data_IF_290477007270
#
_entry.id   IF_290477007270
#
_cell.length_a   1.000
_cell.length_b   1.000
_cell.length_c   1.000
_cell.angle_alpha   90.00
_cell.angle_beta   90.00
_cell.angle_gamma   90.00
#
_symmetry.space_group_name_H-M   'P 1'
#
loop_
_entity.id
_entity.type
_entity.pdbx_description
1 polymer ?
#
# COMPACT_ATOMS: atom_id res chain seq x y z
N UNK A 1 10.84 -2.99 -20.39
CA UNK A 1 11.87 -4.20 -20.47
C UNK A 1 11.88 -5.53 -21.35
N UNK A 2 13.18 -5.86 -22.47
CA UNK A 2 12.78 -6.30 -23.09
C UNK A 2 13.52 -7.78 -22.69
N UNK A 3 12.18 -8.93 -23.42
CA UNK A 3 12.78 -10.33 -23.26
C UNK A 3 12.94 -10.72 -25.23
N UNK A 4 14.20 -11.46 -25.16
CA UNK A 4 13.91 -12.15 -26.34
C UNK A 4 13.25 -12.90 -26.53
N UNK A 5 12.39 -13.03 -27.90
CA UNK A 5 11.57 -14.00 -28.69
C UNK A 5 10.11 -13.66 -28.05
N UNK A 6 8.97 -14.27 -28.78
CA UNK A 6 7.59 -14.14 -28.54
C UNK A 6 6.74 -14.82 -27.13
N UNK A 7 6.09 -13.99 -26.47
CA UNK A 7 5.75 -14.59 -25.06
C UNK A 7 4.31 -14.96 -25.01
N UNK A 8 3.41 -14.60 -26.34
CA UNK A 8 2.20 -15.34 -26.94
C UNK A 8 2.23 -16.60 -26.60
N UNK A 9 2.96 -17.56 -26.28
CA UNK A 9 2.50 -19.02 -26.47
C UNK A 9 2.38 -18.99 -24.40
N UNK A 10 3.19 -18.20 -23.94
CA UNK A 10 3.48 -18.50 -22.49
C UNK A 10 2.41 -17.60 -21.77
N UNK A 11 2.29 -16.24 -22.05
CA UNK A 11 1.25 -14.89 -21.68
C UNK A 11 -0.06 -14.88 -22.22
N UNK A 12 -0.57 -15.96 -23.56
CA UNK A 12 -1.74 -15.34 -24.53
C UNK A 12 -1.21 -14.23 -24.75
N UNK A 13 -2.53 -13.38 -24.49
CA UNK A 13 -2.67 -11.73 -24.96
C UNK A 13 -2.07 -10.83 -24.10
N UNK A 14 -2.10 -9.21 -24.97
CA UNK A 14 -1.06 -8.53 -24.31
C UNK A 14 -1.05 -7.85 -23.16
N UNK A 15 -1.95 -8.66 -22.01
CA UNK A 15 -2.51 -9.07 -20.76
C UNK A 15 -2.41 -9.86 -20.12
N UNK A 16 -2.18 -10.58 -19.08
CA UNK A 16 -1.63 -11.35 -18.26
C UNK A 16 -1.96 -11.37 -16.92
N UNK A 17 -3.04 -12.06 -16.02
CA UNK A 17 -2.68 -12.70 -14.76
C UNK A 17 -2.15 -13.80 -14.67
N UNK A 18 -0.91 -13.00 -13.96
CA UNK A 18 0.13 -14.21 -13.13
C UNK A 18 -0.24 -14.24 -11.36
N UNK A 19 -0.98 -15.57 -11.34
CA UNK A 19 -1.13 -15.87 -9.75
C UNK A 19 -0.14 -17.02 -9.57
N UNK A 20 0.37 -17.10 -7.86
CA UNK A 20 1.28 -18.42 -7.56
C UNK A 20 1.25 -19.67 -8.76
N UNK A 21 -0.01 -19.87 -8.99
CA UNK A 21 0.29 -21.01 -9.35
C UNK A 21 0.62 -21.14 -11.38
N UNK A 22 0.47 -20.14 -11.59
CA UNK A 22 1.17 -19.94 -13.14
C UNK A 22 2.42 -19.41 -12.64
N UNK A 23 2.79 -18.62 -11.77
CA UNK A 23 4.19 -18.63 -11.57
C UNK A 23 5.40 -19.70 -11.68
N UNK A 24 4.95 -20.67 -10.61
CA UNK A 24 5.65 -22.05 -10.13
C UNK A 24 5.45 -22.57 -11.29
N UNK A 25 4.66 -22.58 -12.54
CA UNK A 25 4.51 -23.26 -14.14
C UNK A 25 5.36 -22.58 -14.60
N UNK A 26 5.92 -21.35 -14.79
CA UNK A 26 6.81 -20.66 -15.47
C UNK A 26 7.97 -21.23 -16.09
N UNK A 27 8.55 -22.33 -16.58
CA UNK A 27 9.77 -22.16 -17.00
C UNK A 27 10.33 -21.50 -17.72
N UNK A 28 9.92 -20.10 -17.49
CA UNK A 28 10.61 -18.81 -18.48
C UNK A 28 11.48 -18.19 -17.49
N UNK A 29 12.72 -18.06 -17.19
CA UNK A 29 14.01 -17.81 -15.98
C UNK A 29 13.79 -16.18 -16.84
N UNK A 30 13.78 -16.01 -18.38
CA UNK A 30 14.08 -14.53 -18.53
C UNK A 30 12.98 -13.73 -18.01
N UNK A 31 11.45 -14.17 -17.87
CA UNK A 31 10.42 -13.62 -17.82
C UNK A 31 10.50 -13.69 -16.31
N UNK A 32 10.50 -14.30 -15.60
CA UNK A 32 11.20 -14.29 -13.91
C UNK A 32 12.12 -12.82 -13.62
N UNK A 33 13.42 -12.88 -14.15
CA UNK A 33 14.19 -12.08 -14.35
C UNK A 33 13.30 -10.56 -14.23
N UNK A 34 13.19 -10.34 -15.42
CA UNK A 34 12.19 -8.97 -16.10
C UNK A 34 10.79 -8.90 -14.87
N UNK A 35 10.44 -9.26 -14.31
CA UNK A 35 9.60 -9.30 -13.54
C UNK A 35 10.07 -8.86 -12.27
N UNK A 36 11.22 -9.58 -11.84
CA UNK A 36 11.87 -8.77 -10.47
C UNK A 36 12.78 -7.56 -10.49
N UNK A 37 12.98 -7.35 -12.19
CA UNK A 37 14.11 -6.29 -12.50
C UNK A 37 12.71 -4.96 -12.20
N UNK A 38 11.33 -5.29 -13.05
CA UNK A 38 10.27 -4.15 -12.88
C UNK A 38 10.52 -4.22 -11.42
N UNK A 39 9.89 -5.23 -10.74
CA UNK A 39 9.91 -4.40 -9.44
C UNK A 39 10.80 -3.53 -8.54
N UNK A 40 12.15 -3.76 -8.89
CA UNK A 40 12.73 -2.79 -8.66
C UNK A 40 12.74 -1.49 -8.94
N UNK A 41 12.94 -1.85 -10.23
CA UNK A 41 12.35 -0.34 -10.98
C UNK A 41 11.33 0.83 -10.06
N UNK A 42 9.99 -0.30 -9.92
CA UNK A 42 8.88 0.22 -9.15
C UNK A 42 9.38 0.97 -7.98
N UNK A 43 10.24 0.02 -7.17
CA UNK A 43 10.60 0.53 -5.59
C UNK A 43 11.76 1.64 -5.77
N UNK A 44 12.56 1.70 -7.17
CA UNK A 44 12.72 3.16 -6.97
C UNK A 44 12.01 4.16 -7.75
N UNK A 45 10.88 4.13 -7.92
CA UNK A 45 10.38 5.24 -8.66
C UNK A 45 9.61 5.84 -7.39
N UNK A 46 9.12 4.72 -6.37
CA UNK A 46 8.11 5.14 -5.31
C UNK A 46 8.81 5.39 -3.89
N UNK A 47 10.26 5.70 -4.10
CA UNK A 47 11.20 5.60 -3.17
C UNK A 47 10.76 4.76 -2.02
N UNK A 48 10.66 3.52 -1.70
CA UNK A 48 10.23 2.50 -1.15
C UNK A 48 11.64 1.94 -0.91
N UNK A 49 11.67 1.71 0.32
CA UNK A 49 13.36 1.33 1.14
C UNK A 49 13.52 -0.36 0.66
N UNK A 50 12.37 -1.02 0.34
CA UNK A 50 12.53 -2.41 0.00
C UNK A 50 11.56 -2.68 -1.57
N UNK A 51 11.83 -3.69 -1.91
CA UNK A 51 11.60 -4.09 -2.91
C UNK A 51 10.12 -4.74 -2.62
N UNK A 52 9.16 -4.43 -3.52
CA UNK A 52 7.53 -5.04 -2.89
C UNK A 52 6.95 -5.79 -3.84
N UNK A 53 7.36 -6.12 -5.11
CA UNK A 53 7.12 -6.82 -5.96
C UNK A 53 8.54 -8.02 -6.51
N UNK A 54 8.12 -9.26 -6.14
CA UNK A 54 9.61 -9.77 -6.84
C UNK A 54 8.45 -11.41 -7.04
N UNK A 55 8.89 -12.41 -8.13
CA UNK A 55 8.25 -13.65 -8.14
C UNK A 55 8.61 -14.33 -6.97
N UNK A 56 9.67 -14.14 -6.38
CA UNK A 56 9.89 -15.47 -4.62
C UNK A 56 8.74 -14.96 -3.94
N UNK A 57 8.71 -13.38 -3.79
CA UNK A 57 7.24 -13.12 -2.97
C UNK A 57 5.95 -13.33 -3.74
N UNK A 58 5.71 -13.25 -4.79
CA UNK A 58 4.26 -13.69 -5.54
C UNK A 58 3.82 -14.95 -5.29
N UNK A 59 5.03 -16.02 -5.30
CA UNK A 59 4.93 -17.18 -5.20
C UNK A 59 4.51 -17.75 -3.98
N UNK A 60 4.91 -17.17 -3.11
CA UNK A 60 5.26 -17.59 -1.31
C UNK A 60 4.01 -16.59 -0.79
N UNK A 61 3.17 -15.91 -1.75
CA UNK A 61 1.75 -15.16 -1.17
C UNK A 61 0.40 -15.35 -2.09
N UNK A 62 -0.66 -15.35 -1.45
CA UNK A 62 -1.74 -15.23 -2.13
C UNK A 62 -2.03 -13.78 -3.27
N UNK A 63 -1.11 -12.94 -3.69
CA UNK A 63 -0.90 -12.19 -4.45
C UNK A 63 -1.12 -12.57 -5.90
N UNK A 64 -1.95 -11.52 -6.92
CA UNK A 64 -1.93 -11.43 -8.12
C UNK A 64 -1.34 -10.47 -9.21
N UNK A 65 -0.46 -10.96 -9.63
CA UNK A 65 -0.03 -9.83 -10.51
C UNK A 65 -0.52 -9.89 -12.06
N UNK A 66 -0.85 -8.81 -12.45
CA UNK A 66 -1.66 -8.46 -13.93
C UNK A 66 -0.52 -7.47 -14.59
N UNK A 67 -0.10 -8.51 -15.64
CA UNK A 67 0.89 -7.84 -16.60
C UNK A 67 0.78 -6.94 -18.03
N UNK A 68 0.92 -6.60 -18.31
CA UNK A 68 1.01 -5.59 -19.75
C UNK A 68 2.79 -5.63 -20.54
N UNK A 69 2.10 -6.39 -21.73
CA UNK A 69 3.44 -6.79 -22.66
C UNK A 69 2.68 -6.63 -23.86
N UNK A 70 4.09 -6.64 -24.82
CA UNK A 70 3.92 -6.14 -26.40
C UNK A 70 4.77 -7.09 -26.88
N UNK A 71 4.39 -7.48 -28.40
CA UNK A 71 5.57 -8.30 -29.18
C UNK A 71 5.55 -7.50 -30.23
N UNK A 72 7.06 -7.19 -30.51
CA UNK A 72 7.49 -6.43 -31.64
C UNK A 72 8.31 -7.42 -32.55
N UNK A 73 7.44 -7.84 -33.96
CA UNK A 73 7.99 -9.09 -34.38
C UNK A 73 9.52 -8.90 -35.52
N UNK A 74 9.13 -7.14 -35.41
CA UNK A 74 10.50 -6.80 -36.24
C UNK A 74 11.50 -6.91 -35.56
N UNK A 75 11.73 -7.19 -34.49
CA UNK A 75 12.86 -7.52 -33.81
C UNK A 75 13.05 -8.69 -32.90
N UNK A 76 11.44 -9.43 -33.04
CA UNK A 76 11.57 -10.45 -32.30
C UNK A 76 11.80 -10.69 -30.85
N UNK A 77 11.40 -9.64 -30.22
CA UNK A 77 11.18 -9.01 -29.09
C UNK A 77 10.14 -8.97 -28.26
N UNK A 78 9.37 -9.50 -27.06
CA UNK A 78 8.59 -9.02 -25.78
C UNK A 78 8.73 -8.68 -25.33
N UNK A 79 8.18 -7.13 -25.25
CA UNK A 79 8.24 -6.24 -23.84
C UNK A 79 7.29 -5.91 -22.86
N UNK A 80 7.48 -6.56 -21.97
CA UNK A 80 6.96 -5.72 -20.34
C UNK A 80 6.69 -4.45 -20.17
N UNK A 81 5.80 -3.75 -20.58
CA UNK A 81 4.75 -2.29 -20.37
C UNK A 81 4.63 -2.37 -18.78
N UNK A 82 4.02 -3.00 -17.64
CA UNK A 82 3.69 -2.57 -16.70
C UNK A 82 3.17 -3.85 -16.17
N UNK A 83 2.95 -3.64 -14.85
CA UNK A 83 1.94 -4.51 -13.48
C UNK A 83 1.28 -3.82 -12.57
N UNK A 84 -0.09 -4.22 -12.52
CA UNK A 84 -0.74 -4.33 -10.90
C UNK A 84 -0.64 -5.27 -10.55
N UNK A 85 0.05 -5.26 -9.15
CA UNK A 85 -0.19 -6.12 -7.96
C UNK A 85 -1.37 -6.11 -7.36
N UNK A 86 -2.36 -7.04 -6.85
CA UNK A 86 -2.95 -6.79 -5.80
C UNK A 86 -2.76 -8.15 -4.66
N UNK A 87 -4.16 -8.46 -3.67
CA UNK A 87 -3.68 -9.14 -2.92
C UNK A 87 -5.26 -8.75 -2.05
N UNK A 88 -5.90 -9.90 -1.26
CA UNK A 88 -6.78 -9.83 -0.62
C UNK A 88 -6.18 -9.53 0.88
N UNK A 89 -7.17 -8.57 1.69
CA UNK A 89 -6.79 -8.56 2.79
C UNK A 89 -7.93 -8.18 3.91
N UNK A 90 -8.01 -8.57 4.95
CA UNK A 90 -8.85 -8.13 6.04
C UNK A 90 -8.29 -6.79 6.33
N UNK A 91 -9.51 -5.94 6.39
CA UNK A 91 -9.02 -4.61 7.23
C UNK A 91 -10.34 -3.71 7.20
N UNK A 92 -9.49 -2.65 8.64
CA UNK A 92 -10.54 -2.12 9.50
C UNK A 92 -10.65 -1.14 9.20
N UNK A 93 -12.08 0.03 8.62
CA UNK A 93 -11.69 1.08 7.84
C UNK A 93 -12.28 1.91 8.61
N UNK A 94 -11.72 3.55 8.56
CA UNK A 94 -12.79 4.29 9.14
C UNK A 94 -13.30 5.47 8.13
N UNK A 95 -14.81 5.83 8.12
CA UNK A 95 -15.04 6.45 7.80
C UNK A 95 -15.25 7.77 7.66
N UNK A 96 -15.46 9.33 7.06
CA UNK A 96 -15.33 10.43 7.43
C UNK A 96 -16.20 10.64 9.02
N UNK A 97 -16.58 9.92 8.80
CA UNK A 97 -17.39 10.08 10.35
C UNK A 97 -16.97 9.73 11.36
N UNK A 98 -15.67 8.80 11.35
CA UNK A 98 -14.95 8.28 12.27
C UNK A 98 -15.86 6.60 12.93
N UNK A 99 -16.78 6.10 11.64
CA UNK A 99 -17.59 4.46 11.65
C UNK A 99 -16.39 3.78 11.46
N UNK A 100 -16.63 3.01 12.51
CA UNK A 100 -15.66 1.83 12.07
C UNK A 100 -16.17 0.85 10.84
N UNK A 101 -15.45 0.04 10.43
CA UNK A 101 -15.80 -1.02 9.35
C UNK A 101 -15.08 -1.93 8.96
N UNK A 102 -15.72 -3.16 9.11
CA UNK A 102 -14.81 -4.44 8.83
C UNK A 102 -15.16 -5.34 7.38
N UNK A 103 -13.65 -5.67 7.13
CA UNK A 103 -14.29 -6.43 5.39
C UNK A 103 -13.05 -7.16 5.08
N UNK A 104 -13.32 -7.68 3.94
CA UNK A 104 -12.13 -8.36 3.13
C UNK A 104 -12.11 -7.59 2.04
N UNK A 105 -10.91 -6.98 1.48
CA UNK A 105 -10.97 -6.51 0.00
C UNK A 105 -10.02 -6.93 -0.51
N UNK A 106 -10.42 -6.84 -1.86
CA UNK A 106 -9.19 -6.77 -3.24
C UNK A 106 -8.29 -5.19 -2.99
N UNK A 107 -7.07 -5.40 -2.62
CA UNK A 107 -6.13 -3.92 -2.29
C UNK A 107 -5.26 -3.98 -3.33
N UNK A 108 -4.89 -2.45 -3.86
CA UNK A 108 -4.24 -2.17 -4.65
C UNK A 108 -2.20 -2.58 -3.95
N UNK A 109 -1.71 -3.18 -4.30
CA UNK A 109 -0.42 -2.98 -3.62
C UNK A 109 1.04 -2.60 -3.79
N UNK A 110 1.04 -2.65 -5.28
CA UNK A 110 1.84 -1.77 -5.69
C UNK A 110 1.47 -1.87 -7.81
N UNK A 111 2.13 -0.85 -7.80
CA UNK A 111 1.24 -0.40 -9.57
C UNK A 111 2.41 0.20 -10.18
N UNK A 112 2.70 0.18 -11.17
CA UNK A 112 3.89 0.52 -12.29
C UNK A 112 4.06 0.49 -13.51
N UNK A 113 3.90 1.22 -14.34
CA UNK A 113 3.95 1.38 -15.50
C UNK A 113 5.60 2.07 -15.98
N UNK A 114 6.59 1.63 -17.28
CA UNK A 114 7.29 2.03 -17.13
C UNK A 114 7.35 3.36 -17.57
N UNK A 115 8.53 4.50 -17.35
CA UNK A 115 8.45 5.64 -17.40
C UNK A 115 8.32 6.53 -18.93
N UNK A 116 8.69 5.38 -19.96
CA UNK A 116 9.17 5.95 -21.49
C UNK A 116 7.77 5.70 -21.95
N UNK A 117 6.83 5.05 -21.35
CA UNK A 117 5.10 4.65 -21.80
C UNK A 117 3.88 5.16 -20.83
N UNK A 118 4.36 5.87 -19.81
CA UNK A 118 3.49 6.74 -18.93
C UNK A 118 2.63 7.43 -19.62
N UNK A 119 1.81 7.75 -19.35
CA UNK A 119 0.86 8.34 -19.97
C UNK A 119 -0.32 8.19 -21.47
N UNK A 120 0.27 7.16 -21.72
CA UNK A 120 -0.29 6.25 -22.92
C UNK A 120 -1.77 5.36 -22.99
N UNK A 121 -1.83 5.57 -21.44
CA UNK A 121 -3.11 4.66 -21.38
C UNK A 121 -3.77 3.25 -20.97
N UNK A 122 -2.08 2.54 -21.12
CA UNK A 122 -1.69 1.43 -20.54
C UNK A 122 -1.91 1.19 -19.23
N UNK A 123 -1.89 2.11 -17.90
CA UNK A 123 -2.65 1.86 -16.84
C UNK A 123 -3.88 2.03 -16.78
N UNK A 124 -4.92 2.40 -17.75
CA UNK A 124 -6.05 2.70 -17.71
C UNK A 124 -6.44 1.12 -17.99
N UNK A 125 -5.88 0.23 -18.97
CA UNK A 125 -6.61 -0.54 -19.36
C UNK A 125 -6.17 -2.17 -18.53
N UNK A 126 -4.45 -1.71 -17.54
CA UNK A 126 -4.49 -2.37 -16.61
C UNK A 126 -4.72 -2.57 -15.51
N UNK A 127 -5.65 -1.59 -14.97
CA UNK A 127 -6.67 -1.10 -14.19
C UNK A 127 -7.78 -2.14 -14.14
N UNK A 128 -8.69 -1.60 -15.33
CA UNK A 128 -9.73 -1.95 -15.99
C UNK A 128 -9.80 -3.64 -16.14
N UNK A 129 -8.89 -4.32 -17.04
CA UNK A 129 -8.67 -5.54 -16.78
C UNK A 129 -8.43 -6.52 -15.23
N UNK A 130 -7.92 -5.85 -14.43
CA UNK A 130 -7.45 -6.33 -12.69
C UNK A 130 -9.31 -5.98 -12.51
N UNK A 131 -9.69 -5.25 -12.77
CA UNK A 131 -11.01 -5.11 -12.55
C UNK A 131 -12.30 -5.95 -12.20
N UNK A 132 -11.93 -6.23 -13.98
CA UNK A 132 -12.97 -7.15 -14.31
C UNK A 132 -12.58 -8.89 -14.17
N UNK A 133 -11.53 -8.95 -13.89
CA UNK A 133 -10.79 -10.01 -13.77
C UNK A 133 -11.38 -10.99 -11.99
N UNK A 134 -10.93 -9.45 -11.03
CA UNK A 134 -11.32 -9.74 -9.89
C UNK A 134 -12.79 -9.40 -9.26
N UNK A 135 -13.71 -9.49 -10.41
CA UNK A 135 -15.01 -9.19 -10.16
C UNK A 135 -15.43 -7.42 -9.50
N UNK A 136 -14.89 -6.88 -9.12
CA UNK A 136 -14.67 -5.44 -8.69
C UNK A 136 -15.67 -4.79 -9.14
N UNK A 137 -16.99 -4.43 -8.59
CA UNK A 137 -18.17 -3.36 -9.44
C UNK A 137 -17.03 -1.95 -9.94
N UNK A 138 -16.39 -1.40 -9.13
CA UNK A 138 -15.41 -0.27 -9.68
C UNK A 138 -14.79 0.13 -8.75
N UNK A 139 -13.55 1.30 -9.14
CA UNK A 139 -12.23 1.20 -8.66
C UNK A 139 -12.65 1.80 -7.27
N UNK A 140 -14.08 2.27 -6.77
CA UNK A 140 -13.91 3.05 -5.34
C UNK A 140 -13.92 1.81 -4.21
N UNK A 141 -13.91 0.47 -4.45
CA UNK A 141 -13.90 -0.84 -4.15
C UNK A 141 -12.85 -1.30 -3.61
N UNK A 142 -11.25 -0.38 -4.09
CA UNK A 142 -10.59 -0.83 -4.12
C UNK A 142 -9.59 0.09 -2.89
N UNK A 143 -9.32 -0.47 -1.77
CA UNK A 143 -8.27 0.10 -0.99
C UNK A 143 -6.26 0.73 -1.92
N UNK A 144 -6.01 1.28 -1.46
CA UNK A 144 -4.75 1.70 -2.10
C UNK A 144 -3.56 1.48 -0.70
N UNK A 145 -2.82 0.59 -0.95
CA UNK A 145 -1.47 0.58 0.36
C UNK A 145 -0.83 1.74 -0.38
N UNK A 146 -0.32 2.54 0.52
CA UNK A 146 1.03 3.31 -0.08
C UNK A 146 0.74 3.91 -1.13
N UNK A 147 -0.29 4.73 -1.73
CA UNK A 147 -0.49 5.46 -3.13
C UNK A 147 0.10 6.61 -2.98
N UNK A 148 1.32 6.75 -4.25
CA UNK A 148 1.90 7.77 -5.01
C UNK A 148 1.33 8.97 -5.22
N UNK A 149 1.56 10.17 -5.46
CA UNK A 149 0.80 11.24 -5.75
C UNK A 149 0.50 11.30 -7.16
N UNK A 150 1.26 10.33 -8.07
CA UNK A 150 0.60 10.26 -9.65
C UNK A 150 -0.27 8.92 -9.51
N UNK A 151 -0.54 8.24 -8.62
CA UNK A 151 -1.74 7.02 -8.33
C UNK A 151 -3.16 7.45 -7.64
N UNK A 152 -2.85 8.74 -7.12
CA UNK A 152 -3.93 9.44 -6.98
C UNK A 152 -4.49 10.41 -7.41
N UNK A 153 -3.55 11.13 -8.38
CA UNK A 153 -3.80 11.96 -9.41
C UNK A 153 -4.80 10.53 -10.81
N UNK A 154 -4.11 9.20 -10.94
CA UNK A 154 -4.91 8.55 -11.59
C UNK A 154 -6.30 8.52 -11.28
N UNK A 155 -6.13 7.81 -9.88
CA UNK A 155 -7.89 7.51 -9.55
C UNK A 155 -8.85 9.00 -9.92
N UNK A 156 -7.95 10.12 -9.74
CA UNK A 156 -8.92 11.37 -9.59
C UNK A 156 -9.53 11.15 -11.42
N UNK A 157 -8.10 11.31 -12.26
CA UNK A 157 -8.76 11.18 -13.33
C UNK A 157 -9.43 10.33 -14.02
N UNK A 158 -9.31 8.60 -14.31
CA UNK A 158 -9.47 7.89 -14.25
C UNK A 158 -10.99 7.68 -13.99
N UNK A 159 -11.20 8.00 -12.59
CA UNK A 159 -12.18 7.13 -11.79
C UNK A 159 -13.07 8.07 -11.09
N UNK A 160 -12.92 9.56 -11.24
CA UNK A 160 -13.56 10.69 -10.56
C UNK A 160 -13.41 10.33 -8.70
N UNK A 161 -11.92 9.66 -8.36
CA UNK A 161 -12.07 9.93 -7.50
C UNK A 161 -11.06 11.01 -6.45
N UNK A 162 -11.42 11.64 -6.06
CA UNK A 162 -10.63 12.95 -5.71
C UNK A 162 -10.46 13.20 -4.04
N UNK A 163 -11.44 12.64 -3.57
CA UNK A 163 -11.75 12.56 -1.80
C UNK A 163 -11.02 11.34 -0.98
N UNK A 164 -9.75 11.52 -1.25
CA UNK A 164 -8.81 9.66 -0.54
C UNK A 164 -8.94 10.18 1.27
N UNK A 165 -9.71 9.50 1.56
CA UNK A 165 -9.25 9.37 3.48
C UNK A 165 -8.28 8.50 3.73
N UNK A 166 -7.46 9.06 4.31
CA UNK A 166 -6.00 8.43 4.76
C UNK A 166 -6.92 8.05 5.88
N UNK A 167 -6.59 6.03 5.89
CA UNK A 167 -6.44 5.77 7.34
C UNK A 167 -5.25 5.66 8.74
N UNK A 168 -5.70 5.23 9.46
CA UNK A 168 -4.50 5.18 10.83
C UNK A 168 -3.35 4.46 10.18
N UNK A 169 -4.01 3.38 9.39
CA UNK A 169 -3.19 2.43 8.66
C UNK A 169 -2.22 2.73 7.46
N UNK A 170 -1.49 1.66 6.65
CA UNK A 170 -0.83 2.34 5.19
C UNK A 170 -1.70 2.93 4.53
N UNK A 171 -3.70 2.25 4.54
CA UNK A 171 -4.30 2.21 3.38
C UNK A 171 -4.99 3.84 3.71
N UNK A 172 -4.80 3.81 1.63
CA UNK A 172 -6.04 4.91 1.12
C UNK A 172 -7.24 4.32 0.45
N UNK A 173 -8.57 5.20 0.95
CA UNK A 173 -9.66 4.67 0.50
C UNK A 173 -10.57 5.92 0.18
N UNK A 174 -11.88 5.81 -0.27
CA UNK A 174 -12.33 6.55 -0.93
C UNK A 174 -14.04 6.50 -0.28
N UNK A 175 -14.65 7.91 0.45
CA UNK A 175 -15.84 7.63 0.67
C UNK A 175 -17.40 6.68 -0.10
N UNK A 176 -16.97 6.58 -1.25
CA UNK A 176 -18.14 5.49 -1.98
C UNK A 176 -17.93 4.56 -1.38
N UNK A 177 -16.63 3.31 -1.07
CA UNK A 177 -16.78 2.28 -0.67
C UNK A 177 -17.74 1.87 0.90
N UNK A 178 -17.76 3.03 1.16
CA UNK A 178 -18.76 2.96 2.17
C UNK A 178 -20.09 2.35 2.24
N UNK A 179 -20.59 3.24 0.83
CA UNK A 179 -21.85 3.62 0.48
C UNK A 179 -22.71 2.01 -0.40
N UNK A 180 -21.79 1.38 -1.07
CA UNK A 180 -21.61 0.38 -2.03
C UNK A 180 -22.06 -1.13 -1.62
N UNK A 181 -21.14 -1.21 -0.39
CA UNK A 181 -21.15 -2.84 0.05
C UNK A 181 -22.15 -2.97 1.05
N UNK A 182 -22.83 -3.81 0.98
CA UNK A 182 -23.51 -4.66 2.26
C UNK A 182 -22.58 -6.17 2.81
N UNK A 183 -21.62 -6.18 2.20
CA UNK A 183 -20.36 -7.28 2.66
C UNK A 183 -19.70 -6.63 3.83
N UNK A 184 -19.60 -5.18 3.62
CA UNK A 184 -18.58 -4.60 4.82
C UNK A 184 -19.58 -4.26 5.78
N UNK A 185 -19.26 -5.25 7.17
CA UNK A 185 -20.26 -5.43 8.42
C UNK A 185 -19.70 -4.28 9.09
N UNK A 186 -21.10 -3.40 9.38
CA UNK A 186 -21.07 -2.36 10.70
C UNK A 186 -21.26 -3.10 11.68
N UNK A 187 -21.43 -4.38 11.96
CA UNK A 187 -21.11 -5.03 13.31
C UNK A 187 -20.22 -5.00 14.14
N UNK A 188 -19.50 -3.84 13.60
CA UNK A 188 -18.18 -3.54 14.59
C UNK A 188 -18.88 -2.51 16.04
N UNK A 189 -19.02 -3.04 17.19
CA UNK A 189 -19.62 -2.66 17.98
C UNK A 189 -18.50 -2.06 19.17
N UNK A 190 -17.07 -2.31 18.34
CA UNK A 190 -15.99 -1.36 19.30
C UNK A 190 -14.85 -2.19 18.18
N UNK A 191 -13.88 -1.06 17.78
CA UNK A 191 -12.63 -1.58 17.23
C UNK A 191 -12.05 -2.59 18.24
N UNK A 192 -11.01 -3.45 17.18
CA UNK A 192 -9.97 -4.22 17.80
C UNK A 192 -9.35 -3.87 18.98
N UNK A 193 -8.88 -4.53 19.92
CA UNK A 193 -7.70 -3.25 21.36
C UNK A 193 -6.89 -2.71 20.64
N UNK A 194 -6.35 -2.00 21.00
CA UNK A 194 -5.47 -1.27 20.79
C UNK A 194 -5.30 -0.14 19.41
N UNK A 195 -6.92 -0.49 18.71
CA UNK A 195 -7.23 0.24 17.96
C UNK A 195 -8.20 1.78 17.93
N UNK A 196 -8.80 1.74 18.97
CA UNK A 196 -9.70 2.34 19.57
C UNK A 196 -8.66 3.30 19.92
N UNK A 197 -9.63 4.96 19.33
CA UNK A 197 -8.33 6.26 20.54
C UNK A 197 -8.94 6.24 22.13
N UNK A 198 -7.73 5.63 22.74
CA UNK A 198 -7.97 5.69 24.29
C UNK A 198 -8.86 7.07 24.31
N UNK A 199 -10.13 6.33 24.88
CA UNK A 199 -11.18 7.35 25.51
C UNK A 199 -11.23 7.80 26.71
N UNK A 200 -9.51 8.08 26.85
CA UNK A 200 -9.51 8.54 27.97
C UNK A 200 -8.05 9.97 27.95
N UNK A 201 -8.49 10.46 27.30
CA UNK A 201 -8.06 12.44 27.20
C UNK A 201 -9.89 12.52 28.35
N UNK A 202 -9.48 13.04 29.07
CA UNK A 202 -10.21 13.84 29.90
C UNK A 202 -11.03 14.73 29.01
N UNK A 203 -11.87 14.75 28.59
CA UNK A 203 -13.20 16.00 28.18
C UNK A 203 -13.10 17.05 29.24
N UNK A 204 -12.23 18.11 28.38
CA UNK A 204 -11.81 19.14 29.88
C UNK A 204 -13.65 20.04 29.69
N UNK A 205 -14.36 19.48 30.36
CA UNK A 205 -15.58 20.17 30.22
C UNK A 205 -15.45 21.18 31.47
N UNK A 206 -15.45 22.58 30.23
CA UNK A 206 -15.29 24.00 31.27
C UNK A 206 -16.18 24.07 32.07
N UNK A 207 -16.55 24.09 33.67
CA UNK A 207 -17.43 24.99 34.13
C UNK A 207 -16.55 25.29 35.32
N UNK A 208 -16.39 26.62 35.28
CA UNK A 208 -15.74 27.51 36.67
C UNK A 208 -14.74 27.18 37.08
N UNK A 209 -13.90 28.15 37.07
CA UNK A 209 -12.10 28.82 37.33
C UNK A 209 -11.91 28.32 38.79
N UNK A 210 -10.60 26.93 38.98
CA UNK A 210 -10.17 27.06 38.98
C UNK A 210 -8.80 25.69 38.56
N UNK A 211 -7.91 26.09 38.30
CA UNK A 211 -6.92 25.28 37.64
C UNK A 211 -6.12 24.30 38.87
N UNK A 212 -6.41 23.16 39.06
CA UNK A 212 -5.53 21.90 39.69
C UNK A 212 -4.56 21.98 38.72
N UNK A 213 -2.92 21.51 39.90
CA UNK A 213 -1.99 21.19 38.98
C UNK A 213 -1.75 20.03 38.60
N UNK A 214 -1.11 19.54 37.47
CA UNK A 214 -0.98 18.17 36.91
C UNK A 214 -0.15 17.11 37.72
N UNK A 215 -0.81 16.40 38.23
CA UNK A 215 -0.82 15.42 38.96
C UNK A 215 -0.77 14.02 38.24
N UNK A 216 -0.28 14.05 37.09
CA UNK A 216 0.08 12.61 36.73
C UNK A 216 1.21 12.70 36.15
N UNK A 217 1.92 13.69 36.61
CA UNK A 217 3.85 12.91 36.46
C UNK A 217 4.36 12.80 37.51
N UNK A 218 3.84 12.64 38.54
CA UNK A 218 4.93 12.05 39.79
C UNK A 218 5.20 10.95 40.34
N UNK A 219 4.52 10.13 39.75
CA UNK A 219 4.69 8.35 39.42
C UNK A 219 5.22 7.77 38.36
N UNK A 220 5.46 8.57 37.20
CA UNK A 220 6.59 8.35 36.55
C UNK A 220 7.98 7.92 36.43
N UNK A 221 8.35 6.86 37.45
CA UNK A 221 9.69 5.93 37.38
C UNK A 221 11.00 6.60 36.97
N UNK A 222 11.20 7.15 38.08
CA UNK A 222 12.73 7.74 38.07
C UNK A 222 13.64 6.40 37.53
N UNK A 223 14.73 6.71 36.65
CA UNK A 223 15.44 6.04 36.26
C UNK A 223 16.03 6.12 34.93
N UNK A 224 16.63 7.36 34.48
CA UNK A 224 18.47 7.28 33.68
C UNK A 224 18.86 8.57 33.96
N UNK A 225 19.40 9.04 34.01
CA UNK A 225 20.49 10.29 33.53
C UNK A 225 20.96 10.66 32.57
N UNK A 226 20.51 11.25 31.70
CA UNK A 226 21.20 11.59 30.98
C UNK A 226 22.81 11.59 30.86
N UNK A 227 23.94 10.50 30.33
CA UNK A 227 24.99 10.80 30.27
C UNK A 227 25.43 11.14 28.99
N UNK A 228 26.50 12.69 28.37
CA UNK A 228 26.49 12.62 27.52
C UNK A 228 28.22 12.19 27.69
N UNK A 229 29.00 11.92 26.29
CA UNK A 229 30.25 11.40 25.97
C UNK A 229 30.20 9.80 25.39
N UNK A 230 31.09 9.62 24.72
CA UNK A 230 32.41 10.41 24.09
C UNK A 230 32.85 8.93 23.01
N UNK A 231 33.25 9.02 21.99
CA UNK A 231 34.01 8.25 21.05
C UNK A 231 35.12 7.26 21.87
N UNK A 232 34.46 5.79 21.67
CA UNK A 232 35.75 4.74 21.40
C UNK A 232 34.92 3.61 21.15
N UNK A 233 35.62 2.80 19.81
CA UNK A 233 35.70 1.67 19.51
C UNK A 233 35.64 0.37 19.87
N UNK A 234 34.86 -0.74 20.12
CA UNK A 234 35.57 -2.10 19.91
C UNK A 234 34.02 -3.09 20.03
N UNK A 235 34.49 -4.50 19.40
CA UNK A 235 33.67 -5.56 19.01
C UNK A 235 32.46 -6.47 19.63
N UNK A 236 31.81 -6.41 19.32
CA UNK A 236 31.13 -7.99 19.71
C UNK A 236 29.50 -8.11 19.67
N UNK A 237 29.04 -8.77 19.08
CA UNK A 237 27.52 -9.93 19.49
C UNK A 237 26.66 -9.85 20.41
N UNK A 238 25.18 -9.81 19.61
CA UNK A 238 24.02 -9.69 20.81
C UNK A 238 22.72 -9.41 19.86
N UNK A 239 22.69 -10.24 19.44
CA UNK A 239 21.12 -10.42 18.63
C UNK A 239 19.75 -9.91 19.58
N UNK A 240 19.66 -9.14 19.91
CA UNK A 240 17.63 -9.09 20.42
C UNK A 240 16.81 -8.54 19.51
N UNK A 241 15.92 -8.96 19.07
CA UNK A 241 14.72 -9.12 19.05
C UNK A 241 13.84 -8.67 19.66
N UNK A 242 13.57 -7.26 19.21
CA UNK A 242 12.34 -6.04 19.71
C UNK A 242 11.58 -5.36 18.89
N UNK A 243 10.10 -6.11 19.33
CA UNK A 243 9.13 -6.25 18.91
C UNK A 243 8.34 -4.63 19.06
N UNK A 244 9.11 -3.49 18.32
CA UNK A 244 8.42 -1.88 18.75
C UNK A 244 6.49 -2.38 18.53
N UNK A 245 5.92 -2.03 18.99
CA UNK A 245 4.21 -2.18 19.31
C UNK A 245 4.06 -0.87 19.25
N UNK A 246 3.68 -0.74 18.04
CA UNK A 246 3.39 1.55 17.38
C UNK A 246 2.19 1.03 18.07
N UNK A 247 1.83 1.95 18.83
CA UNK A 247 0.21 2.53 19.16
C UNK A 247 -0.26 3.42 18.25
N UNK A 248 -1.72 3.61 18.58
CA UNK A 248 -2.72 3.88 17.72
C UNK A 248 -2.55 5.64 17.59
N UNK A 249 -2.27 6.04 18.18
CA UNK A 249 -1.58 7.48 18.16
C UNK A 249 -0.50 7.92 16.89
N UNK A 250 0.81 6.94 17.25
CA UNK A 250 1.93 7.07 16.53
C UNK A 250 1.44 6.83 14.97
N UNK A 251 0.70 6.05 14.66
CA UNK A 251 -0.15 5.41 13.33
C UNK A 251 -0.80 6.33 12.41
N UNK A 252 -1.71 7.23 13.38
CA UNK A 252 -2.37 8.27 13.04
C UNK A 252 -1.61 9.57 12.69
N UNK A 253 0.15 10.02 13.70
CA UNK A 253 0.65 10.86 13.29
C UNK A 253 1.81 10.53 12.39
N UNK A 254 2.00 9.14 12.36
CA UNK A 254 2.57 8.89 10.64
C UNK A 254 1.50 8.75 9.46
N UNK A 255 0.32 8.14 9.60
CA UNK A 255 -0.58 8.69 8.29
C UNK A 255 -0.85 10.19 8.10
N UNK A 256 -0.80 11.14 8.98
CA UNK A 256 -0.74 12.43 8.70
C UNK A 256 0.60 13.06 7.98
N UNK A 257 1.82 12.05 8.34
CA UNK A 257 3.12 12.83 7.89
C UNK A 257 3.31 12.32 6.56
N UNK A 258 2.61 11.07 6.37
CA UNK A 258 2.40 10.27 5.12
C UNK A 258 2.05 11.28 4.03
N UNK A 259 0.93 11.75 4.44
CA UNK A 259 -0.31 12.46 3.89
C UNK A 259 0.07 13.99 3.13
N UNK A 260 0.89 14.17 4.31
CA UNK A 260 1.99 15.65 3.73
C UNK A 260 3.17 15.21 3.33
N UNK A 261 3.63 14.30 2.95
CA UNK A 261 4.67 14.04 2.10
C UNK A 261 4.52 13.83 0.97
N UNK A 262 3.49 12.95 0.77
CA UNK A 262 2.24 12.77 -0.59
C UNK A 262 1.38 14.15 -1.47
N UNK A 263 1.28 14.58 -0.85
CA UNK A 263 0.74 16.38 -1.08
C UNK A 263 1.91 17.23 -1.44
N UNK A 264 2.81 17.20 -0.34
CA UNK A 264 4.02 18.37 -0.71
C UNK A 264 5.04 17.43 -1.96
N UNK A 265 5.11 16.38 -2.32
CA UNK A 265 5.54 15.63 -3.52
C UNK A 265 5.03 16.25 -4.86
N UNK A 266 5.75 16.53 -5.22
CA UNK A 266 5.35 17.53 -7.05
C UNK A 266 5.32 16.21 -7.86
N UNK A 267 4.19 16.44 -8.41
CA UNK A 267 3.87 15.67 -9.29
C UNK A 267 5.17 15.68 -10.63
N UNK A 268 5.65 14.28 -10.77
CA UNK A 268 6.57 14.75 -12.34
C UNK A 268 5.76 14.56 -13.47
N UNK A 269 5.32 15.77 -13.21
CA UNK A 269 4.41 16.07 -14.69
C UNK A 269 5.60 16.66 -15.55
#
# INVERSE_FOLDING_TARGET
MDIPGDLSPILGSSLARLDATHLKNLRNHKLTETIDALGKLSASHSNNQTVLTSCAKLIDSDHVLYVAWEYYSENNVSRITGYIKVGRKQLYLFDNSMRPYEGSFVCLLDFYVHYSLQRKGIGSRLFEFMLENEHVSGAHQIPLDKPSATLLAFMAKHYGLNDPIWQSTNFVVFPPIFSADKSIGQNVISPPEGWSRAHSLPRCIGSNGVVPGTRYLENAISGHSAVKKQRQRLQDNGIVSGDIAHGPANSAIQARQRKQEVLSSRPLW
#
